data_IF_153269184310
#
_entry.id   IF_153269184310
#
_cell.length_a   1.000
_cell.length_b   1.000
_cell.length_c   1.000
_cell.angle_alpha   90.00
_cell.angle_beta   90.00
_cell.angle_gamma   90.00
#
_symmetry.space_group_name_H-M   'P 1'
#
loop_
_entity.id
_entity.type
_entity.pdbx_description
1 polymer ?
#
# COMPACT_ATOMS: atom_id res chain seq x y z
N UNK A 1 -7.32 -32.84 -72.70
CA UNK A 1 -8.31 -32.49 -71.80
C UNK A 1 -7.47 -31.67 -70.74
N UNK A 2 -7.09 -31.10 -70.24
CA UNK A 2 -6.58 -30.38 -68.79
C UNK A 2 -7.64 -30.14 -67.88
N UNK A 3 -7.79 -30.69 -66.55
CA UNK A 3 -8.28 -30.58 -65.71
C UNK A 3 -7.10 -30.48 -64.57
N UNK A 4 -6.51 -29.34 -64.15
CA UNK A 4 -5.81 -28.88 -62.88
C UNK A 4 -6.35 -28.99 -61.75
N UNK A 5 -6.12 -29.69 -60.53
CA UNK A 5 -6.58 -29.54 -59.40
C UNK A 5 -5.52 -29.16 -58.73
N UNK A 6 -5.92 -28.36 -58.17
CA UNK A 6 -5.25 -27.51 -56.67
C UNK A 6 -4.61 -27.92 -55.86
N UNK A 7 -3.50 -27.69 -55.29
CA UNK A 7 -3.06 -28.50 -54.07
C UNK A 7 -3.01 -27.40 -53.09
N UNK A 8 -4.05 -27.40 -52.39
CA UNK A 8 -4.46 -26.28 -51.24
C UNK A 8 -3.58 -27.29 -49.81
N UNK A 9 -3.28 -27.35 -48.98
CA UNK A 9 -2.04 -25.60 -48.56
C UNK A 9 -3.13 -25.75 -47.13
N UNK A 10 -2.81 -26.69 -46.29
CA UNK A 10 -3.00 -26.44 -44.52
C UNK A 10 -1.86 -26.69 -43.94
N UNK A 11 -0.77 -25.41 -44.03
CA UNK A 11 -0.15 -24.84 -42.96
C UNK A 11 -0.84 -25.34 -41.71
N UNK A 12 -0.82 -26.17 -40.66
CA UNK A 12 -1.20 -26.33 -39.53
C UNK A 12 0.11 -25.26 -38.79
N UNK A 13 0.13 -23.76 -38.81
CA UNK A 13 0.57 -23.02 -37.74
C UNK A 13 -0.11 -23.43 -36.48
N UNK A 14 0.72 -23.89 -35.54
CA UNK A 14 0.25 -24.07 -34.32
C UNK A 14 0.72 -23.03 -33.65
N UNK A 15 -0.21 -22.13 -33.31
CA UNK A 15 -0.27 -21.13 -32.24
C UNK A 15 -0.53 -21.56 -30.66
N UNK A 16 0.75 -21.66 -30.84
CA UNK A 16 1.04 -22.32 -29.22
C UNK A 16 1.02 -20.68 -28.35
N UNK A 17 0.08 -20.11 -28.11
CA UNK A 17 -0.04 -19.20 -27.23
C UNK A 17 0.38 -19.43 -26.03
N UNK A 18 1.85 -18.95 -25.92
CA UNK A 18 2.98 -19.05 -24.74
C UNK A 18 1.84 -18.16 -23.87
N UNK A 19 0.79 -18.49 -22.81
CA UNK A 19 0.32 -17.83 -21.66
C UNK A 19 1.15 -17.80 -20.76
N UNK A 20 2.50 -16.60 -20.73
CA UNK A 20 3.49 -16.10 -19.45
C UNK A 20 2.80 -15.05 -19.08
N UNK A 21 1.47 -16.23 -17.83
CA UNK A 21 1.01 -15.26 -16.76
C UNK A 21 2.27 -15.25 -15.48
N UNK A 22 3.13 -14.39 -16.01
CA UNK A 22 3.97 -13.64 -14.98
C UNK A 22 3.49 -13.41 -14.14
N UNK A 23 3.47 -13.68 -13.05
CA UNK A 23 3.42 -13.76 -11.90
C UNK A 23 4.89 -12.78 -10.97
N UNK A 24 4.72 -11.26 -11.92
CA UNK A 24 5.22 -10.09 -11.15
C UNK A 24 4.01 -9.88 -9.74
N UNK A 25 5.05 -10.96 -8.89
CA UNK A 25 4.86 -10.01 -7.69
C UNK A 25 5.45 -8.93 -7.60
N UNK A 26 4.71 -7.35 -8.04
CA UNK A 26 5.31 -6.22 -7.51
C UNK A 26 6.17 -6.40 -6.25
N UNK A 27 7.04 -6.06 -5.49
CA UNK A 27 7.72 -5.64 -4.52
C UNK A 27 7.09 -4.81 -3.98
N UNK A 28 6.39 -5.12 -2.76
CA UNK A 28 5.28 -4.22 -1.67
C UNK A 28 6.07 -3.28 -1.40
N UNK A 29 5.51 -1.93 -1.67
CA UNK A 29 5.43 -0.66 -1.24
C UNK A 29 5.38 -0.45 0.11
N UNK A 30 4.97 -1.35 0.81
CA UNK A 30 5.37 -1.47 2.26
C UNK A 30 6.59 -1.47 2.93
N UNK A 31 7.10 -0.03 3.75
CA UNK A 31 8.15 0.53 4.07
C UNK A 31 8.09 -0.13 6.02
N UNK A 32 9.40 -0.46 6.26
CA UNK A 32 9.66 -0.69 7.39
C UNK A 32 10.27 0.86 7.62
N UNK A 33 10.26 1.11 9.36
CA UNK A 33 10.27 2.32 10.01
C UNK A 33 11.88 2.63 9.60
N UNK A 34 12.90 1.77 9.31
CA UNK A 34 14.04 1.68 9.12
C UNK A 34 14.21 2.29 7.98
N UNK A 35 13.71 1.82 6.60
CA UNK A 35 14.22 1.97 5.38
C UNK A 35 12.78 3.26 4.67
N UNK A 36 11.97 3.41 5.37
CA UNK A 36 11.25 5.02 5.48
C UNK A 36 11.68 5.64 5.99
N UNK A 37 12.40 5.71 6.54
CA UNK A 37 13.78 7.01 7.88
C UNK A 37 12.40 7.39 8.50
N UNK A 38 11.64 6.97 9.60
CA UNK A 38 10.33 7.85 10.38
C UNK A 38 11.37 7.57 11.72
N UNK A 39 12.67 7.65 11.97
CA UNK A 39 13.35 8.43 12.94
C UNK A 39 13.77 6.79 14.02
N UNK A 40 13.10 5.76 13.80
CA UNK A 40 13.27 4.69 14.81
C UNK A 40 13.50 3.36 13.55
N UNK A 41 13.90 2.04 14.32
CA UNK A 41 13.74 0.90 13.85
C UNK A 41 12.49 -0.20 14.60
N UNK A 42 11.86 -1.25 14.10
CA UNK A 42 11.21 -1.73 14.46
C UNK A 42 12.32 -2.86 15.84
N UNK A 43 11.26 -2.74 16.89
CA UNK A 43 12.12 -3.36 17.80
C UNK A 43 13.17 -2.35 18.73
N UNK A 44 13.17 -1.08 18.53
CA UNK A 44 14.12 -0.41 19.41
C UNK A 44 12.69 -0.48 20.41
N UNK A 45 13.55 0.35 21.34
CA UNK A 45 12.62 0.87 22.79
C UNK A 45 11.76 1.94 22.87
N UNK A 46 10.71 1.41 23.27
CA UNK A 46 9.37 2.28 23.16
C UNK A 46 8.47 2.18 21.54
N UNK A 47 9.00 0.95 20.93
CA UNK A 47 8.57 1.29 19.59
C UNK A 47 7.54 -0.11 19.54
N UNK A 48 6.41 -0.43 19.10
CA UNK A 48 5.85 -1.43 18.73
C UNK A 48 5.18 -1.79 17.37
N UNK A 49 5.51 -3.05 16.87
CA UNK A 49 4.43 -3.11 15.35
C UNK A 49 4.36 -4.29 15.39
N UNK A 50 3.20 -4.61 14.00
CA UNK A 50 2.14 -5.51 14.12
C UNK A 50 2.23 -5.61 12.44
N UNK A 51 1.97 -6.81 11.68
CA UNK A 51 2.00 -7.21 10.41
C UNK A 51 1.49 -8.62 10.19
N UNK A 52 0.12 -8.38 9.23
CA UNK A 52 -0.74 -9.04 8.93
C UNK A 52 -0.60 -9.53 7.49
N UNK A 53 0.31 -10.68 7.03
CA UNK A 53 0.57 -10.59 5.07
C UNK A 53 -0.22 -11.81 5.14
N UNK A 54 -0.64 -12.34 5.83
CA UNK A 54 -1.64 -13.58 5.54
C UNK A 54 -2.34 -13.68 6.35
N UNK A 55 -3.91 -12.89 6.29
CA UNK A 55 -5.37 -13.17 6.86
C UNK A 55 -5.44 -14.66 6.84
N UNK A 56 -5.40 -15.65 8.28
CA UNK A 56 -5.56 -17.23 7.66
C UNK A 56 -6.68 -17.70 8.71
N UNK A 57 -6.84 -16.51 9.72
CA UNK A 57 -8.09 -17.25 10.83
C UNK A 57 -9.44 -17.36 10.50
N UNK A 58 -10.19 -17.87 10.81
CA UNK A 58 -11.37 -18.01 10.16
C UNK A 58 -12.24 -18.30 11.62
N UNK A 59 -11.96 -18.50 12.79
CA UNK A 59 -12.35 -18.37 14.04
C UNK A 59 -13.98 -17.29 13.82
N UNK A 60 -14.91 -17.55 13.40
CA UNK A 60 -16.03 -16.69 13.84
C UNK A 60 -16.03 -16.88 15.23
N UNK A 61 -15.72 -15.52 16.27
CA UNK A 61 -15.66 -15.03 17.56
C UNK A 61 -16.77 -15.21 17.60
N UNK A 62 -17.74 -15.96 18.13
CA UNK A 62 -19.06 -15.87 18.95
C UNK A 62 -19.27 -14.51 20.08
N UNK A 63 -17.83 -14.21 20.75
CA UNK A 63 -17.80 -13.15 21.52
C UNK A 63 -17.70 -11.56 20.78
N UNK A 64 -17.72 -11.50 20.11
CA UNK A 64 -17.34 -10.44 18.79
C UNK A 64 -18.93 -9.91 19.07
N UNK A 65 -19.07 -8.35 19.17
CA UNK A 65 -20.18 -8.21 19.54
C UNK A 65 -21.22 -8.01 18.28
N UNK A 66 -21.91 -8.70 17.80
CA UNK A 66 -22.95 -8.80 16.90
C UNK A 66 -22.35 -8.91 15.53
N UNK A 67 -21.79 -9.81 15.16
CA UNK A 67 -21.29 -10.91 14.17
C UNK A 67 -20.77 -10.33 13.05
N UNK A 68 -19.77 -9.93 13.73
CA UNK A 68 -18.25 -9.09 13.28
C UNK A 68 -17.58 -10.81 13.07
N UNK A 69 -16.96 -10.41 12.09
CA UNK A 69 -15.58 -11.32 11.56
C UNK A 69 -14.53 -11.50 11.95
N UNK A 70 -14.12 -11.90 12.78
CA UNK A 70 -12.57 -11.78 13.70
C UNK A 70 -11.88 -12.37 12.60
N UNK A 71 -11.10 -11.28 12.16
CA UNK A 71 -10.10 -12.17 10.89
C UNK A 71 -8.47 -12.18 10.98
N UNK A 72 -8.54 -11.58 11.75
CA UNK A 72 -6.65 -12.13 12.77
C UNK A 72 -6.69 -11.86 14.22
N UNK A 73 -6.52 -12.39 14.79
CA UNK A 73 -5.51 -12.04 16.31
C UNK A 73 -3.99 -11.94 16.14
N UNK A 74 -3.61 -12.67 15.24
CA UNK A 74 -2.28 -13.16 15.29
C UNK A 74 -1.85 -13.16 14.00
N UNK A 75 -0.85 -11.53 14.10
CA UNK A 75 0.13 -11.27 13.19
C UNK A 75 1.23 -11.77 12.98
N UNK A 76 2.26 -12.07 11.52
CA UNK A 76 2.59 -13.06 11.41
C UNK A 76 4.36 -12.50 11.77
N UNK A 77 3.99 -10.96 11.84
CA UNK A 77 5.11 -10.57 12.05
C UNK A 77 5.38 -9.09 13.14
N UNK A 78 5.73 -9.63 14.09
CA UNK A 78 5.47 -8.81 15.17
C UNK A 78 5.22 -9.17 16.40
N UNK A 79 6.00 -9.30 17.57
CA UNK A 79 5.32 -9.37 19.12
C UNK A 79 6.66 -8.65 19.97
N UNK A 80 6.87 -7.92 19.62
CA UNK A 80 7.65 -6.95 21.27
C UNK A 80 7.12 -6.17 21.36
N UNK A 81 6.39 -6.24 22.12
CA UNK A 81 5.32 -4.80 23.16
C UNK A 81 4.00 -4.71 22.74
N UNK A 82 3.17 -5.63 22.37
CA UNK A 82 1.82 -5.87 22.36
C UNK A 82 1.18 -7.35 22.87
N UNK A 83 -0.10 -6.95 24.20
CA UNK A 83 -0.58 -8.08 24.63
C UNK A 83 -1.59 -8.22 23.55
N UNK A 84 -2.43 -7.53 22.54
CA UNK A 84 -3.55 -8.28 21.99
C UNK A 84 -3.62 -7.37 20.49
N UNK A 85 -3.74 -7.75 19.88
CA UNK A 85 -3.73 -7.70 18.31
C UNK A 85 -5.24 -8.03 17.72
N UNK A 86 -5.83 -7.17 17.12
CA UNK A 86 -7.14 -8.11 16.49
C UNK A 86 -7.72 -7.39 15.59
N UNK A 87 -7.47 -7.94 14.16
CA UNK A 87 -8.39 -7.32 12.93
C UNK A 87 -9.46 -7.89 13.13
N UNK A 88 -10.82 -7.17 12.72
CA UNK A 88 -11.76 -7.44 12.91
C UNK A 88 -12.24 -6.93 11.12
N UNK A 89 -13.20 -7.59 10.64
CA UNK A 89 -14.13 -7.24 9.22
C UNK A 89 -15.45 -7.21 10.59
N UNK A 90 -15.91 -5.99 10.47
CA UNK A 90 -17.48 -5.35 11.19
C UNK A 90 -18.50 -5.82 10.19
N UNK A 91 -18.02 -6.27 8.60
CA UNK A 91 -19.20 -5.94 8.46
C UNK A 91 -20.03 -8.08 8.06
N UNK A 92 -20.83 -8.31 8.11
CA UNK A 92 -21.12 -9.98 8.19
C UNK A 92 -20.95 -10.37 6.89
N UNK A 93 -21.04 -9.73 5.55
CA UNK A 93 -20.56 -10.16 4.33
C UNK A 93 -19.15 -10.10 4.21
N UNK A 94 -18.60 -10.08 4.99
CA UNK A 94 -16.69 -10.64 4.47
C UNK A 94 -16.51 -11.99 4.78
N UNK A 95 -15.16 -12.82 3.90
CA UNK A 95 -14.65 -13.71 4.26
C UNK A 95 -13.22 -13.69 3.51
N UNK A 96 -12.39 -14.89 4.29
CA UNK A 96 -10.98 -14.88 3.77
C UNK A 96 -10.99 -15.69 2.84
N UNK A 97 -10.66 -15.19 1.70
CA UNK A 97 -10.01 -15.90 0.00
C UNK A 97 -8.89 -16.60 0.40
N UNK A 98 -8.97 -17.92 -0.39
CA UNK A 98 -7.70 -18.50 -0.59
C UNK A 98 -7.09 -19.06 0.53
N UNK A 99 -7.68 -20.23 0.96
CA UNK A 99 -7.37 -21.14 1.85
C UNK A 99 -6.34 -21.77 1.86
N UNK A 100 -4.69 -21.92 2.51
CA UNK A 100 -3.67 -22.29 1.38
C UNK A 100 -2.38 -21.51 1.02
N UNK A 101 -2.71 -20.50 0.89
CA UNK A 101 -1.69 -19.67 0.14
C UNK A 101 -1.82 -17.78 0.10
N UNK A 102 -1.74 -18.05 1.22
CA UNK A 102 -1.98 -16.52 2.04
C UNK A 102 -3.08 -15.68 1.69
N UNK A 103 -4.19 -15.72 2.83
CA UNK A 103 -5.65 -15.61 3.03
C UNK A 103 -5.95 -14.03 2.79
N UNK A 104 -7.12 -13.64 2.16
CA UNK A 104 -7.12 -11.81 2.51
C UNK A 104 -8.52 -11.78 2.65
N UNK A 105 -8.83 -10.64 3.05
CA UNK A 105 -10.22 -10.39 3.49
C UNK A 105 -11.35 -9.71 2.54
N UNK A 106 -12.15 -10.05 2.34
CA UNK A 106 -13.37 -9.68 1.08
C UNK A 106 -14.51 -9.77 0.79
N UNK A 107 -15.38 -8.64 0.83
CA UNK A 107 -16.62 -9.06 0.87
C UNK A 107 -17.00 -8.36 -0.70
N UNK A 108 -18.06 -9.35 -1.53
CA UNK A 108 -18.89 -9.05 -2.62
C UNK A 108 -19.97 -7.87 -1.93
N UNK A 109 -20.57 -8.18 -0.98
CA UNK A 109 -21.84 -7.49 -0.94
C UNK A 109 -22.05 -6.40 -0.34
N UNK A 110 -21.29 -6.01 0.46
CA UNK A 110 -21.39 -5.09 1.65
C UNK A 110 -20.18 -4.48 1.39
N UNK A 111 -19.91 -3.29 1.85
CA UNK A 111 -18.97 -2.25 2.06
C UNK A 111 -18.07 -2.72 3.01
N UNK A 112 -16.44 -3.21 2.77
CA UNK A 112 -15.90 -3.78 3.84
C UNK A 112 -15.46 -2.46 4.94
N UNK A 113 -16.14 -3.13 6.21
CA UNK A 113 -15.51 -2.23 7.81
C UNK A 113 -14.82 -2.42 8.39
N UNK A 114 -13.42 -1.85 8.51
CA UNK A 114 -12.07 -2.54 9.14
C UNK A 114 -12.40 -1.87 10.65
N UNK A 115 -11.68 -2.49 11.29
CA UNK A 115 -11.19 -2.55 13.60
C UNK A 115 -9.71 -3.08 12.83
N UNK A 116 -8.91 -2.57 13.57
CA UNK A 116 -7.75 -3.00 14.06
C UNK A 116 -7.27 -2.63 15.53
N UNK A 117 -7.52 -3.21 16.11
CA UNK A 117 -7.43 -3.04 17.86
C UNK A 117 -5.80 -3.34 18.23
N UNK A 118 -4.96 -2.48 18.88
CA UNK A 118 -3.58 -2.67 19.10
C UNK A 118 -3.64 -2.52 20.67
N UNK A 119 -3.16 -3.15 21.13
CA UNK A 119 -2.83 -3.13 22.88
C UNK A 119 -1.47 -3.46 23.18
N UNK A 120 -0.66 -2.33 23.72
CA UNK A 120 0.58 -2.12 24.12
C UNK A 120 1.16 -2.67 25.52
N UNK A 121 2.13 -3.56 25.58
CA UNK A 121 2.80 -3.87 27.05
C UNK A 121 3.47 -2.96 27.59
N UNK A 122 3.67 -2.59 26.56
CA UNK A 122 4.75 -0.95 27.55
C UNK A 122 3.43 0.44 28.09
N UNK A 123 3.68 0.85 28.92
CA UNK A 123 3.82 2.40 28.98
C UNK A 123 4.43 2.96 27.81
N UNK A 124 4.09 3.28 26.91
CA UNK A 124 4.80 3.94 26.05
C UNK A 124 4.83 5.54 27.05
N UNK A 125 6.35 5.82 26.83
CA UNK A 125 6.74 6.51 28.10
C UNK A 125 5.67 7.82 27.83
N UNK A 126 5.25 8.73 28.99
CA UNK A 126 4.35 9.33 28.99
C UNK A 126 4.88 10.74 28.35
N UNK A 127 3.91 10.98 27.00
CA UNK A 127 4.01 11.87 26.17
C UNK A 127 3.07 11.57 24.88
N UNK A 128 4.04 11.90 23.58
CA UNK A 128 3.26 11.59 22.40
C UNK A 128 3.86 10.63 21.26
N UNK A 129 3.15 9.63 20.55
CA UNK A 129 3.96 8.33 19.60
C UNK A 129 3.27 9.30 18.30
N UNK A 130 3.85 9.09 17.25
CA UNK A 130 3.58 8.26 16.22
C UNK A 130 2.80 7.00 15.88
N UNK A 131 2.12 6.82 14.69
CA UNK A 131 1.57 5.56 14.82
C UNK A 131 1.38 6.12 13.10
N UNK A 132 1.78 4.76 11.94
CA UNK A 132 1.59 4.85 10.75
C UNK A 132 0.84 3.19 10.57
N UNK A 133 0.29 3.60 9.67
CA UNK A 133 -0.67 2.23 9.41
C UNK A 133 -0.31 2.35 7.92
N UNK A 134 -0.23 0.77 7.43
CA UNK A 134 0.05 1.04 5.81
C UNK A 134 -1.15 -0.39 5.89
N UNK A 135 -1.68 -0.04 4.85
CA UNK A 135 -2.91 -1.01 3.97
C UNK A 135 -2.60 -1.40 2.43
N UNK A 136 -2.18 -2.96 2.00
CA UNK A 136 -2.80 -3.09 1.07
C UNK A 136 -4.20 -3.88 0.51
N UNK A 137 -4.30 -3.33 -0.07
CA UNK A 137 -5.98 -3.05 -0.95
C UNK A 137 -5.86 -3.56 -2.47
N UNK A 138 -6.87 -4.41 -2.83
CA UNK A 138 -7.28 -4.68 -4.14
C UNK A 138 -9.30 -4.77 -4.41
N UNK A 139 -9.41 -4.30 -5.62
CA UNK A 139 -10.45 -4.06 -6.24
C UNK A 139 -11.19 -2.64 -5.88
N UNK A 140 -12.38 -2.33 -5.01
CA UNK A 140 -12.51 -1.35 -4.70
C UNK A 140 -11.16 -0.40 -3.66
N UNK A 141 -11.80 1.11 -3.80
CA UNK A 141 -10.64 1.94 -2.66
C UNK A 141 -10.63 2.41 -1.79
N UNK A 142 -10.49 2.85 -0.75
CA UNK A 142 -10.29 3.06 0.61
C UNK A 142 -10.83 4.55 0.85
N UNK A 143 -11.90 4.83 1.52
CA UNK A 143 -12.94 6.02 1.93
C UNK A 143 -11.86 6.63 2.88
N UNK A 144 -10.54 7.25 2.49
CA UNK A 144 -10.00 8.34 3.45
C UNK A 144 -10.37 8.48 4.42
N UNK A 145 -11.52 9.29 4.36
CA UNK A 145 -12.58 10.48 5.16
C UNK A 145 -13.17 9.27 6.54
N UNK A 146 -12.66 7.93 6.22
CA UNK A 146 -13.52 7.07 7.53
C UNK A 146 -12.10 6.89 8.28
N UNK A 147 -10.61 7.14 7.67
CA UNK A 147 -9.54 6.30 8.48
C UNK A 147 -9.40 7.07 9.79
N UNK A 148 -9.46 6.50 10.66
CA UNK A 148 -9.43 7.21 12.21
C UNK A 148 -8.41 6.48 13.20
N UNK A 149 -7.81 7.06 13.96
CA UNK A 149 -7.15 6.64 15.38
C UNK A 149 -7.68 6.68 16.30
N UNK A 150 -8.24 6.17 17.16
CA UNK A 150 -9.07 6.54 18.09
C UNK A 150 -10.24 7.71 18.03
N UNK A 151 -11.17 7.91 16.69
CA UNK A 151 -11.60 8.51 16.25
C UNK A 151 -11.33 10.11 15.88
N UNK A 152 -9.62 9.62 16.01
CA UNK A 152 -9.08 10.89 15.10
C UNK A 152 -8.63 10.87 14.08
N UNK A 153 -8.55 11.74 13.14
CA UNK A 153 -8.55 11.92 11.67
C UNK A 153 -6.52 12.12 11.54
N UNK A 154 -6.47 11.52 10.39
CA UNK A 154 -5.02 11.29 10.54
C UNK A 154 -3.96 12.66 10.03
N UNK A 155 -2.88 12.56 10.07
CA UNK A 155 -1.95 13.87 9.70
C UNK A 155 -1.84 13.70 8.57
N UNK A 156 -1.30 12.65 7.85
CA UNK A 156 -0.89 12.44 6.24
C UNK A 156 -1.69 11.29 5.85
N UNK A 157 -1.91 11.46 4.72
CA UNK A 157 -2.01 9.74 4.10
C UNK A 157 -1.65 9.87 2.68
N UNK A 158 -0.71 8.82 1.95
CA UNK A 158 -0.37 8.62 0.59
C UNK A 158 -0.23 7.47 0.39
N UNK A 159 -0.49 7.34 -1.41
CA UNK A 159 -0.52 6.44 -2.19
C UNK A 159 0.84 5.75 -2.61
N UNK A 160 1.48 4.83 -1.68
CA UNK A 160 2.79 4.93 -2.12
C UNK A 160 2.65 3.92 -3.57
N UNK A 161 1.42 2.60 -3.88
CA UNK A 161 1.76 2.18 -4.87
C UNK A 161 0.59 2.30 -5.45
N UNK A 162 -0.04 2.65 -6.90
CA UNK A 162 -1.28 2.35 -7.61
C UNK A 162 -1.10 1.21 -8.80
N UNK A 163 -1.84 0.50 -8.91
CA UNK A 163 -1.90 -0.70 -10.08
C UNK A 163 -2.47 -1.11 -10.36
N UNK A 164 -3.20 -1.78 -11.28
CA UNK A 164 -4.32 -2.79 -11.81
C UNK A 164 -4.22 -3.97 -11.23
N UNK A 165 -5.50 -4.44 -10.34
CA UNK A 165 -5.09 -5.63 -9.62
C UNK A 165 -5.25 -7.23 -10.92
N UNK A 166 -4.25 -7.59 -10.69
CA UNK A 166 -4.06 -8.57 -10.85
C UNK A 166 -4.64 -9.77 -11.66
N UNK A 167 -6.04 -9.48 -10.63
CA UNK A 167 -7.23 -10.65 -10.81
C UNK A 167 -8.25 -10.78 -11.96
N UNK A 168 -8.89 -12.10 -11.52
CA UNK A 168 -10.39 -11.94 -12.95
C UNK A 168 -11.13 -10.90 -12.50
N UNK A 169 -11.40 -10.68 -11.56
CA UNK A 169 -12.28 -9.39 -11.33
C UNK A 169 -12.14 -8.12 -11.48
N UNK A 170 -10.88 -7.68 -12.00
CA UNK A 170 -10.41 -6.39 -12.49
C UNK A 170 -10.66 -5.04 -10.84
N UNK A 171 -10.22 -3.76 -11.18
CA UNK A 171 -10.06 -3.15 -9.89
C UNK A 171 -8.86 -2.82 -9.80
N UNK A 172 -8.31 -1.99 -8.68
CA UNK A 172 -6.73 -1.36 -8.67
C UNK A 172 -6.55 -2.51 -7.75
N UNK A 173 -5.14 -2.40 -7.46
CA UNK A 173 -3.99 -2.74 -6.14
C UNK A 173 -3.84 -1.25 -5.98
N UNK A 174 -3.84 -1.01 -4.39
CA UNK A 174 -3.29 0.48 -4.03
C UNK A 174 -2.74 -0.47 -2.55
N UNK A 175 -1.46 0.65 -2.56
CA UNK A 175 -0.50 0.26 -1.17
C UNK A 175 -0.82 1.76 -0.66
N UNK A 176 -1.55 2.11 0.50
CA UNK A 176 -1.79 3.48 1.30
C UNK A 176 -0.30 3.20 2.55
N UNK A 177 0.07 4.51 2.83
CA UNK A 177 0.60 5.07 4.22
C UNK A 177 -0.04 5.77 4.58
N UNK A 178 -0.46 5.96 5.50
CA UNK A 178 -1.61 7.06 6.83
C UNK A 178 -0.62 6.93 7.99
N UNK A 179 -0.42 8.02 8.57
CA UNK A 179 0.34 8.60 9.99
C UNK A 179 -0.71 9.46 10.35
N UNK A 180 -0.31 9.25 11.88
CA UNK A 180 -1.05 10.14 12.82
C UNK A 180 0.13 10.28 13.98
N UNK A 181 0.66 11.75 13.86
CA UNK A 181 1.94 12.31 14.20
C UNK A 181 1.99 13.11 15.60
N UNK A 182 2.15 12.56 17.09
CA UNK A 182 2.15 13.48 18.02
C UNK A 182 0.96 13.11 18.45
N UNK A 183 0.51 11.75 18.85
CA UNK A 183 -0.77 11.63 19.70
C UNK A 183 -0.23 11.19 21.03
N UNK A 184 -1.31 11.44 21.61
CA UNK A 184 -1.30 11.28 23.25
C UNK A 184 -0.91 9.96 23.19
N UNK A 185 0.07 8.86 23.67
CA UNK A 185 0.74 8.07 24.32
C UNK A 185 -0.60 6.78 25.01
N UNK A 186 -1.24 5.58 24.41
CA UNK A 186 -2.58 5.35 24.46
C UNK A 186 -2.09 3.83 25.25
N UNK A 187 -2.49 3.08 25.83
CA UNK A 187 -1.91 1.44 25.94
C UNK A 187 -2.67 0.76 25.17
N UNK A 188 -3.95 1.06 24.12
CA UNK A 188 -4.43 0.27 23.23
C UNK A 188 -4.95 1.63 22.57
N UNK A 189 -4.85 1.47 21.04
CA UNK A 189 -5.21 1.82 19.82
C UNK A 189 -6.30 1.48 19.37
N UNK A 190 -7.21 2.17 19.01
CA UNK A 190 -8.32 1.69 17.74
C UNK A 190 -8.29 2.56 15.94
N UNK A 191 -7.37 1.52 15.38
CA UNK A 191 -7.79 1.96 13.94
C UNK A 191 -8.96 1.49 13.36
N UNK A 192 -10.21 2.49 12.49
CA UNK A 192 -10.73 1.98 11.61
C UNK A 192 -11.15 2.82 10.66
N UNK A 193 -11.04 1.86 9.23
CA UNK A 193 -11.08 2.53 8.12
C UNK A 193 -12.45 2.03 7.45
N UNK A 194 -13.31 2.32 6.24
CA UNK A 194 -14.26 1.90 5.22
C UNK A 194 -13.44 1.47 3.72
N UNK A 195 -13.80 0.63 2.85
CA UNK A 195 -14.24 0.96 1.61
C UNK A 195 -15.10 2.04 0.79
N UNK A 196 -14.50 2.69 0.05
CA UNK A 196 -15.83 3.33 -0.79
C UNK A 196 -17.02 2.68 -1.13
N UNK A 197 -16.62 1.07 -1.49
CA UNK A 197 -18.15 0.45 -1.56
C UNK A 197 -17.66 -0.94 -1.81
N UNK A 198 -18.42 -1.94 -2.44
CA UNK A 198 -18.09 -3.22 -1.88
C UNK A 198 -16.81 -3.31 -2.73
N UNK A 199 -16.89 -5.03 -2.43
CA UNK A 199 -15.70 -5.69 -3.46
C UNK A 199 -14.36 -5.07 -3.64
N UNK A 200 -14.13 -4.29 -1.79
CA UNK A 200 -12.11 -3.90 -1.61
C UNK A 200 -12.13 -5.66 -1.36
N UNK A 201 -11.03 -5.63 -1.39
CA UNK A 201 -10.24 -7.63 -0.44
C UNK A 201 -9.00 -6.35 -0.13
N UNK A 202 -8.44 -6.89 1.75
CA UNK A 202 -7.74 -6.18 2.29
C UNK A 202 -6.76 -7.29 2.15
N UNK A 203 -5.81 -6.39 1.74
CA UNK A 203 -4.35 -8.43 1.06
C UNK A 203 -3.68 -8.33 2.42
N UNK A 204 -2.93 -6.73 2.88
CA UNK A 204 -2.12 -7.12 3.56
C UNK A 204 -2.05 -5.68 4.50
N UNK A 205 -1.90 -5.74 6.03
CA UNK A 205 -2.17 -4.37 6.94
C UNK A 205 -0.77 -4.70 7.92
N UNK A 206 -0.08 -3.54 8.25
CA UNK A 206 1.23 -3.08 9.20
C UNK A 206 0.45 -2.22 9.86
N UNK A 207 0.95 -2.00 11.20
CA UNK A 207 1.01 -1.02 12.09
C UNK A 207 2.46 -0.73 12.61
N UNK A 208 2.88 0.26 12.71
CA UNK A 208 3.73 0.74 13.38
C UNK A 208 3.71 2.31 14.97
N UNK A 209 3.93 1.48 15.56
CA UNK A 209 4.31 2.92 16.99
C UNK A 209 5.75 2.85 17.34
N UNK A 210 6.06 4.15 17.43
CA UNK A 210 7.09 4.47 17.89
C UNK A 210 6.86 5.93 18.79
N UNK A 211 7.84 6.12 19.76
CA UNK A 211 7.71 7.81 20.13
C UNK A 211 8.57 8.38 19.05
N UNK A 212 8.07 9.29 18.86
CA UNK A 212 8.47 11.03 18.53
C UNK A 212 9.45 11.86 18.97
N UNK A 213 10.22 11.11 18.53
CA UNK A 213 11.72 11.57 19.09
C UNK A 213 11.72 12.57 18.18
N UNK A 214 11.38 13.83 18.92
CA UNK A 214 11.39 15.32 17.59
C UNK A 214 12.45 15.70 17.19
N UNK A 215 13.72 15.02 17.47
CA UNK A 215 14.90 14.62 16.45
C UNK A 215 14.69 15.25 15.22
N UNK A 216 14.54 16.60 14.39
CA UNK A 216 14.13 16.83 13.35
C UNK A 216 14.84 15.93 12.20
N UNK A 217 14.13 14.92 11.47
CA UNK A 217 14.69 14.21 10.37
C UNK A 217 15.06 15.55 9.32
N UNK A 218 16.18 16.27 8.81
CA UNK A 218 16.81 16.56 7.64
C UNK A 218 16.53 16.07 6.65
N UNK A 219 15.57 15.54 6.43
CA UNK A 219 15.75 14.59 4.81
C UNK A 219 16.87 15.57 3.90
N UNK A 220 17.48 15.07 3.29
CA UNK A 220 18.50 16.05 2.02
C UNK A 220 17.06 16.11 1.39
N UNK A 221 17.06 17.42 0.74
CA UNK A 221 15.88 17.62 -0.39
C UNK A 221 16.21 16.63 -1.60
N UNK A 222 14.62 15.95 -1.54
CA UNK A 222 14.93 14.57 -2.68
C UNK A 222 15.33 15.52 -3.72
N UNK A 223 16.22 14.54 -4.78
CA UNK A 223 16.54 15.17 -5.74
C UNK A 223 15.68 14.78 -7.16
N UNK A 224 15.13 16.37 -6.72
CA UNK A 224 13.77 16.01 -7.93
C UNK A 224 14.97 16.39 -9.77
N UNK A 225 14.54 15.25 -10.24
CA UNK A 225 15.19 14.83 -11.78
C UNK A 225 14.95 16.46 -12.14
N UNK A 226 16.41 17.04 -12.31
CA UNK A 226 16.38 18.10 -13.19
C UNK A 226 15.36 18.32 -14.43
N UNK A 227 14.36 18.83 -14.53
CA UNK A 227 13.60 18.61 -15.59
C UNK A 227 14.58 19.15 -16.69
N UNK A 228 14.26 18.34 -17.64
CA UNK A 228 15.28 18.40 -19.20
C UNK A 228 15.10 19.50 -20.11
N UNK A 229 14.43 20.46 -19.61
CA UNK A 229 14.29 21.84 -19.89
C UNK A 229 15.69 22.43 -19.31
N UNK A 230 16.47 21.95 -18.51
CA UNK A 230 17.69 22.66 -17.96
C UNK A 230 18.56 22.12 -19.09
N UNK A 231 18.48 21.00 -19.96
CA UNK A 231 19.58 20.34 -20.73
C UNK A 231 19.44 21.10 -22.52
N UNK A 232 17.95 21.71 -22.41
CA UNK A 232 17.54 22.32 -23.25
C UNK A 232 18.35 23.68 -23.42
N UNK A 233 18.59 24.11 -22.23
CA UNK A 233 19.07 25.86 -22.21
C UNK A 233 20.56 25.52 -23.22
N UNK A 234 20.98 24.60 -22.37
CA UNK A 234 22.69 24.11 -23.21
C UNK A 234 22.73 24.85 -24.74
N UNK A 235 22.33 23.62 -25.60
CA UNK A 235 22.34 23.94 -26.94
C UNK A 235 21.69 24.97 -27.44
N UNK A 236 20.24 25.78 -26.72
CA UNK A 236 19.44 26.94 -27.21
C UNK A 236 20.85 28.31 -26.81
N UNK A 237 21.37 27.84 -25.69
CA UNK A 237 22.09 29.48 -25.67
C UNK A 237 22.96 29.42 -26.83
N UNK A 238 23.84 28.20 -27.06
CA UNK A 238 25.21 28.33 -28.39
C UNK A 238 24.25 28.55 -29.29
N UNK A 239 23.24 28.01 -29.96
CA UNK A 239 22.70 29.23 -31.21
C UNK A 239 22.16 30.10 -31.56
N UNK A 240 21.96 31.10 -29.86
CA UNK A 240 22.35 32.43 -29.82
C UNK A 240 23.32 33.02 -30.19
N UNK A 241 23.88 32.25 -29.55
CA UNK A 241 25.51 33.01 -29.75
C UNK A 241 25.84 32.71 -31.08
N UNK A 242 25.88 31.46 -31.40
CA UNK A 242 26.28 31.60 -32.89
C UNK A 242 25.31 32.41 -34.24
N UNK A 243 24.27 32.37 -34.32
CA UNK A 243 23.91 33.70 -34.70
C UNK A 243 24.27 35.16 -34.83
N UNK A 244 24.43 35.90 -33.72
CA UNK A 244 25.20 36.70 -33.67
C UNK A 244 26.68 37.20 -34.62
N UNK A 245 27.41 36.02 -34.54
CA UNK A 245 28.17 36.25 -35.69
C UNK A 245 27.54 36.58 -37.06
N UNK A 246 26.25 36.25 -37.90
CA UNK A 246 26.17 36.48 -39.28
C UNK A 246 25.35 38.25 -39.07
N UNK A 247 25.38 38.56 -38.29
CA UNK A 247 24.83 39.98 -38.53
C UNK A 247 26.32 41.47 -38.35
N UNK A 248 27.39 40.61 -38.40
CA UNK A 248 28.05 41.65 -38.33
C UNK A 248 28.92 41.68 -39.60
N UNK A 249 28.09 41.06 -41.02
CA UNK A 249 28.72 40.29 -42.26
C UNK A 249 27.73 41.29 -43.38
N UNK A 250 26.44 42.07 -42.71
CA UNK A 250 25.84 42.47 -43.90
C UNK A 250 25.81 44.08 -43.67
N UNK A 251 26.74 44.97 -43.80
CA UNK A 251 26.91 46.33 -44.20
C UNK A 251 27.85 46.37 -45.50
N UNK A 252 27.39 46.53 -46.47
CA UNK A 252 28.28 47.04 -47.39
C UNK A 252 27.60 47.79 -48.23
#
# INVERSE_FOLDING_TARGET
MNKKTKITGAVLLSLSALLMAGTASAATAFTDPTTAVWGWDRGDTETSYAEWSVIADNAFDPSAPTGAFDADSSPEIGNNGFVLTDLVANNTGAFVTGTGLGGNVYSFSDTPDWTLDVETDYTLGAGTVDVYLQLKVLGTLLDFTSVTLDGLGYTTADVVYSGAAGGAFGGAEEEYLISWIGVEASSLYSLSWLALGSSMSLDEVSVDIGNYAATPIILPPSAVPVPAALFMFGPALLGFMGLRRKVANTVA
#
